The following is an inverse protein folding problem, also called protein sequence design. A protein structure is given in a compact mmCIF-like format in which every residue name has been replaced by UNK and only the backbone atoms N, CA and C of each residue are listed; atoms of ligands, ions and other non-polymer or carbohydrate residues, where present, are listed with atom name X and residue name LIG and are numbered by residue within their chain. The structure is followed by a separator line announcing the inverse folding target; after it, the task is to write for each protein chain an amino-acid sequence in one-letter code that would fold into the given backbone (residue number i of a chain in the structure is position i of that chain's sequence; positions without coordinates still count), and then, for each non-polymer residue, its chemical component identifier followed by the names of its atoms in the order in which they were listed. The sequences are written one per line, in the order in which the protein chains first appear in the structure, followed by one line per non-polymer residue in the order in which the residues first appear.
data_IF_925069854103
#
_entry.id   IF_925069854103
#
_cell.length_a   1.000
_cell.length_b   1.000
_cell.length_c   1.000
_cell.angle_alpha   90.00
_cell.angle_beta   90.00
_cell.angle_gamma   90.00
#
_symmetry.space_group_name_H-M   'P 1'
#
loop_
_entity.id
_entity.type
_entity.pdbx_description
1 polymer ?
#
# COMPACT_ATOMS: atom_id res chain seq x y z
N UNK A 1 28.88 -7.45 0.83
CA UNK A 1 29.67 -6.61 1.45
C UNK A 1 28.51 -5.78 2.25
N UNK A 2 28.92 -6.03 3.71
CA UNK A 2 27.46 -5.27 4.61
C UNK A 2 27.59 -3.65 5.02
N UNK A 3 27.51 -2.88 3.89
CA UNK A 3 28.03 -1.46 4.44
C UNK A 3 26.69 -0.93 5.13
N UNK A 4 27.19 -1.18 6.67
CA UNK A 4 26.51 -0.05 7.85
C UNK A 4 27.13 1.35 8.07
N UNK A 5 25.68 1.89 6.85
CA UNK A 5 25.94 3.97 7.53
C UNK A 5 25.50 3.88 8.50
N UNK A 6 26.09 4.26 9.48
CA UNK A 6 26.23 5.22 11.29
C UNK A 6 26.25 6.39 10.67
N UNK A 7 24.94 6.99 10.06
CA UNK A 7 24.81 8.59 10.09
C UNK A 7 25.53 9.12 11.77
N UNK A 8 26.56 9.54 11.37
CA UNK A 8 26.78 10.96 12.61
C UNK A 8 25.57 11.92 13.31
N UNK A 9 25.17 11.73 14.15
CA UNK A 9 24.01 12.91 14.28
C UNK A 9 25.35 14.22 14.04
N UNK A 10 24.28 15.43 13.44
CA UNK A 10 24.52 16.61 13.54
C UNK A 10 23.90 17.07 15.07
N UNK A 11 24.47 17.49 15.94
CA UNK A 11 23.86 18.45 16.98
C UNK A 11 23.00 19.29 16.72
N UNK A 12 22.14 19.11 16.32
CA UNK A 12 20.82 20.68 16.43
C UNK A 12 20.57 20.50 18.02
N UNK A 13 20.86 21.94 18.78
CA UNK A 13 20.36 22.47 19.83
C UNK A 13 19.20 21.85 19.88
N UNK A 14 18.29 20.91 21.40
CA UNK A 14 16.64 20.65 20.89
C UNK A 14 16.39 19.88 20.10
N UNK A 15 16.66 18.82 19.81
CA UNK A 15 16.16 17.52 18.98
C UNK A 15 16.56 16.34 20.14
N UNK A 16 15.59 15.98 20.53
CA UNK A 16 15.30 14.98 21.75
C UNK A 16 15.22 13.29 21.24
N UNK A 17 15.14 13.20 19.91
CA UNK A 17 14.94 11.59 19.15
C UNK A 17 16.05 11.25 18.72
N UNK A 18 16.51 10.16 18.75
CA UNK A 18 17.58 9.27 18.27
C UNK A 18 16.88 7.82 17.56
N UNK A 19 17.45 7.72 16.17
CA UNK A 19 16.90 6.94 15.23
C UNK A 19 17.89 5.75 15.53
N UNK A 20 17.58 4.23 15.06
CA UNK A 20 18.65 3.62 14.94
C UNK A 20 17.91 2.98 13.51
N UNK A 21 18.33 2.99 12.47
CA UNK A 21 18.26 2.03 11.26
C UNK A 21 19.39 0.92 11.01
N UNK A 22 18.66 -0.22 10.63
CA UNK A 22 19.47 -1.32 10.06
C UNK A 22 18.95 -2.15 8.89
N UNK A 23 19.71 -2.79 7.80
CA UNK A 23 19.36 -2.98 6.94
C UNK A 23 20.38 -3.60 6.05
N UNK A 24 20.04 -4.23 5.04
CA UNK A 24 20.70 -5.26 4.09
C UNK A 24 20.47 -4.43 2.37
N UNK A 25 21.14 -4.55 2.10
CA UNK A 25 21.49 -4.24 0.46
C UNK A 25 22.03 -5.61 -0.49
N UNK A 26 21.30 -6.30 -1.55
CA UNK A 26 21.94 -7.23 -2.33
C UNK A 26 21.97 -6.39 -3.56
N UNK A 27 22.52 -6.96 -4.69
CA UNK A 27 22.99 -6.71 -5.89
C UNK A 27 23.78 -7.94 -6.99
N UNK A 28 23.21 -8.45 -7.66
CA UNK A 28 23.45 -9.43 -8.43
C UNK A 28 23.46 -9.17 -9.71
N UNK A 29 24.12 -9.24 -10.53
CA UNK A 29 24.32 -9.14 -12.16
C UNK A 29 25.24 -10.29 -12.66
N UNK A 30 24.16 -10.47 -13.41
CA UNK A 30 25.24 -11.76 -14.08
C UNK A 30 24.87 -11.29 -16.21
N UNK A 31 25.80 -11.98 -16.50
CA UNK A 31 26.20 -11.62 -17.79
C UNK A 31 26.73 -12.73 -18.68
N UNK A 32 26.05 -13.03 -19.76
CA UNK A 32 26.68 -14.64 -20.52
C UNK A 32 26.30 -14.61 -21.73
N UNK A 33 27.17 -15.01 -22.57
CA UNK A 33 27.26 -15.35 -24.20
C UNK A 33 27.69 -16.33 -24.49
N UNK A 34 26.77 -17.31 -25.63
CA UNK A 34 27.03 -18.29 -26.17
C UNK A 34 26.29 -18.67 -27.70
N UNK A 35 26.30 -19.69 -28.44
CA UNK A 35 26.07 -19.98 -30.00
C UNK A 35 24.90 -20.21 -29.92
N UNK A 36 23.48 -19.62 -30.10
CA UNK A 36 21.89 -20.26 -30.00
C UNK A 36 22.03 -20.07 -31.92
N UNK A 37 21.81 -21.61 -32.17
CA UNK A 37 21.72 -21.70 -34.01
C UNK A 37 22.48 -21.22 -34.49
N UNK A 38 24.10 -20.90 -34.31
CA UNK A 38 25.10 -20.79 -34.92
C UNK A 38 25.33 -19.24 -35.19
N UNK A 39 24.65 -18.67 -34.02
CA UNK A 39 24.63 -17.04 -33.78
C UNK A 39 24.83 -16.75 -32.56
N UNK A 40 25.55 -15.71 -32.14
CA UNK A 40 25.85 -15.31 -30.94
C UNK A 40 24.37 -14.79 -29.57
N UNK A 41 23.98 -15.44 -29.12
CA UNK A 41 23.05 -15.14 -27.85
C UNK A 41 23.24 -14.70 -26.52
N UNK A 42 23.56 -13.20 -26.37
CA UNK A 42 24.01 -12.47 -24.93
C UNK A 42 22.30 -12.34 -24.09
N UNK A 43 22.90 -12.61 -23.12
CA UNK A 43 21.99 -12.48 -21.96
C UNK A 43 22.33 -11.59 -20.75
N UNK A 44 22.03 -10.92 -20.05
CA UNK A 44 21.90 -10.44 -18.95
C UNK A 44 20.87 -9.91 -17.92
N UNK A 45 20.75 -10.56 -17.10
CA UNK A 45 20.10 -10.27 -15.56
C UNK A 45 20.56 -9.79 -14.21
N UNK A 46 20.22 -8.38 -13.73
CA UNK A 46 19.88 -7.80 -12.97
C UNK A 46 19.42 -8.06 -11.76
N UNK A 47 19.36 -8.49 -11.15
CA UNK A 47 18.83 -8.31 -9.44
C UNK A 47 19.11 -7.48 -8.49
N UNK A 48 18.28 -6.47 -7.48
CA UNK A 48 18.76 -5.56 -6.68
C UNK A 48 17.27 -5.93 -5.74
N UNK A 49 17.34 -5.95 -4.41
CA UNK A 49 17.29 -6.52 -3.33
C UNK A 49 17.72 -5.53 -2.07
N UNK A 50 16.51 -4.45 -1.40
CA UNK A 50 17.04 -3.85 -0.10
C UNK A 50 15.64 -3.95 0.60
N UNK A 51 15.92 -3.63 2.26
CA UNK A 51 15.08 -4.16 3.06
C UNK A 51 15.85 -3.26 4.50
N UNK A 52 14.84 -2.41 5.25
CA UNK A 52 15.84 -2.04 6.40
C UNK A 52 14.48 -1.56 7.18
N UNK A 53 15.19 -2.04 9.10
CA UNK A 53 13.97 -1.51 9.71
C UNK A 53 14.73 -0.24 10.82
N UNK A 54 13.69 0.59 10.66
CA UNK A 54 14.41 1.74 11.84
C UNK A 54 13.64 1.85 13.06
N UNK A 55 14.34 2.15 14.40
CA UNK A 55 13.38 2.05 15.72
C UNK A 55 13.85 3.26 15.99
N UNK A 56 13.25 3.83 16.96
CA UNK A 56 13.60 4.76 17.72
C UNK A 56 14.13 4.68 18.97
N UNK A 57 15.38 4.85 19.15
CA UNK A 57 15.69 4.32 20.46
C UNK A 57 16.28 5.56 21.44
N UNK A 58 15.65 6.72 21.34
CA UNK A 58 15.52 7.79 22.77
C UNK A 58 14.53 8.89 22.06
N UNK A 59 13.47 9.63 22.50
CA UNK A 59 12.79 10.21 22.44
C UNK A 59 11.85 10.72 23.75
N UNK A 60 11.82 11.92 23.92
CA UNK A 60 10.67 12.53 25.08
C UNK A 60 9.39 12.58 24.93
N UNK A 61 8.94 11.18 25.78
CA UNK A 61 7.96 10.57 26.28
C UNK A 61 7.81 9.59 27.24
N UNK A 62 8.51 10.31 27.91
CA UNK A 62 8.32 8.86 29.50
C UNK A 62 7.44 8.14 29.67
N UNK A 63 6.12 8.14 29.08
CA UNK A 63 4.81 7.32 29.71
C UNK A 63 4.48 6.61 28.64
N UNK A 64 5.14 6.91 27.18
CA UNK A 64 5.40 6.19 26.00
C UNK A 64 3.79 6.32 25.54
N UNK A 65 3.45 7.56 25.86
CA UNK A 65 1.87 8.08 25.28
C UNK A 65 1.83 8.44 24.08
N UNK A 66 0.54 8.21 23.43
CA UNK A 66 0.41 7.87 22.52
C UNK A 66 -0.69 9.33 21.68
N UNK A 67 -0.42 10.14 22.92
CA UNK A 67 -1.01 11.88 22.16
C UNK A 67 0.71 12.55 21.89
N UNK A 68 1.72 11.54 22.22
CA UNK A 68 3.10 12.23 21.49
C UNK A 68 3.18 11.28 20.27
N UNK A 69 3.96 11.07 18.75
CA UNK A 69 3.48 10.97 17.89
C UNK A 69 4.71 9.93 17.83
N UNK A 70 5.77 9.66 19.41
CA UNK A 70 6.96 9.08 18.97
C UNK A 70 6.79 8.21 20.36
N UNK A 71 7.89 7.23 20.60
CA UNK A 71 7.98 7.05 21.59
C UNK A 71 9.31 5.94 21.67
N UNK A 72 10.13 5.46 23.09
CA UNK A 72 11.53 4.84 22.62
C UNK A 72 10.73 3.23 22.79
N UNK A 73 11.22 2.90 21.43
CA UNK A 73 11.30 1.64 21.43
C UNK A 73 10.37 1.21 20.03
N UNK A 74 9.89 2.20 19.67
CA UNK A 74 8.75 2.80 18.43
C UNK A 74 9.68 2.11 17.05
N UNK A 75 9.32 0.82 16.36
CA UNK A 75 9.40 0.66 15.07
C UNK A 75 8.84 1.71 14.47
N UNK A 76 10.00 2.66 13.31
CA UNK A 76 9.12 3.53 12.75
C UNK A 76 8.06 3.49 12.20
N UNK A 77 7.03 3.76 12.20
CA UNK A 77 5.70 3.33 10.91
C UNK A 77 4.72 2.38 11.45
N UNK A 78 4.65 2.13 13.01
CA UNK A 78 3.98 1.38 13.57
C UNK A 78 2.48 1.82 13.44
N UNK A 79 1.63 1.27 13.18
CA UNK A 79 0.05 1.27 12.71
C UNK A 79 -0.27 0.53 13.82
N UNK A 80 -0.80 1.30 15.19
CA UNK A 80 -1.70 1.25 15.81
C UNK A 80 -3.21 1.11 15.90
N UNK A 81 -4.12 -0.06 15.89
CA UNK A 81 -5.48 -0.40 15.54
C UNK A 81 -6.38 -1.52 16.30
N UNK A 82 -7.63 -1.41 16.16
CA UNK A 82 -8.55 -2.33 16.85
C UNK A 82 -8.34 -3.62 15.65
N UNK A 83 -8.99 -4.67 16.17
CA UNK A 83 -8.97 -5.80 15.92
C UNK A 83 -10.86 -6.13 15.24
N UNK A 84 -11.47 -6.66 14.34
CA UNK A 84 -12.61 -6.62 13.98
C UNK A 84 -13.24 -8.49 13.94
N UNK A 85 -14.29 -8.47 14.42
CA UNK A 85 -14.43 -10.35 14.30
C UNK A 85 -15.71 -10.16 13.29
N UNK A 86 -15.81 -9.30 12.65
CA UNK A 86 -16.94 -9.28 11.57
C UNK A 86 -17.98 -8.17 11.37
N UNK A 87 -18.93 -8.38 11.02
CA UNK A 87 -20.26 -7.53 10.90
C UNK A 87 -21.46 -8.11 11.86
N UNK A 88 -21.84 -7.95 12.43
CA UNK A 88 -23.34 -8.39 13.09
C UNK A 88 -23.62 -8.92 12.51
N UNK A 89 -24.74 -10.09 12.35
CA UNK A 89 -25.27 -10.74 11.41
C UNK A 89 -26.92 -10.25 11.55
N UNK A 90 -27.09 -10.03 12.66
CA UNK A 90 -28.38 -9.62 13.28
C UNK A 90 -29.25 -8.84 13.69
N UNK A 91 -30.26 -7.81 14.25
CA UNK A 91 -30.53 -6.98 14.93
C UNK A 91 -30.94 -7.66 16.15
N UNK A 92 -30.87 -8.56 16.79
CA UNK A 92 -30.66 -9.56 17.67
C UNK A 92 -29.00 -9.80 18.22
N UNK A 93 -28.35 -10.08 17.57
CA UNK A 93 -26.85 -10.29 17.95
C UNK A 93 -26.35 -8.59 18.25
N UNK A 94 -27.02 -7.43 17.57
CA UNK A 94 -26.20 -6.63 18.08
C UNK A 94 -26.52 -6.38 19.48
N UNK A 95 -28.46 -6.14 19.62
CA UNK A 95 -28.79 -5.93 20.61
C UNK A 95 -28.24 -6.35 21.79
N UNK A 96 -27.81 -7.98 21.89
CA UNK A 96 -27.59 -8.37 22.98
C UNK A 96 -25.86 -8.41 23.06
N UNK A 97 -24.92 -8.25 21.94
CA UNK A 97 -23.86 -7.98 22.30
C UNK A 97 -23.41 -7.32 23.58
N UNK A 98 -22.72 -8.10 24.59
CA UNK A 98 -22.11 -7.63 25.79
C UNK A 98 -21.71 -6.42 26.30
N UNK A 99 -20.66 -6.10 24.74
CA UNK A 99 -19.46 -5.20 24.61
C UNK A 99 -19.43 -3.95 24.24
N UNK A 100 -19.45 -2.89 24.75
CA UNK A 100 -19.52 -1.24 24.97
C UNK A 100 -18.59 -0.86 24.11
N UNK A 101 -19.32 -0.16 22.79
CA UNK A 101 -18.30 -0.12 21.45
C UNK A 101 -18.53 1.23 21.23
N UNK A 102 -18.77 2.62 22.38
CA UNK A 102 -18.84 3.65 22.08
C UNK A 102 -18.00 4.21 21.56
N UNK A 103 -16.65 4.03 22.22
CA UNK A 103 -15.39 4.61 21.92
C UNK A 103 -15.03 5.08 20.78
N UNK A 104 -15.35 3.69 20.14
CA UNK A 104 -15.42 3.58 18.31
C UNK A 104 -16.51 3.67 17.84
N UNK A 105 -17.38 3.74 18.32
CA UNK A 105 -18.67 4.19 17.31
C UNK A 105 -19.46 5.15 17.96
N UNK A 106 -19.29 6.53 18.09
CA UNK A 106 -20.00 7.60 18.82
C UNK A 106 -21.46 7.71 18.07
N UNK A 107 -21.34 7.18 16.43
CA UNK A 107 -22.99 7.25 16.16
C UNK A 107 -24.09 6.39 16.49
N UNK A 108 -23.61 5.57 17.13
CA UNK A 108 -24.68 4.91 18.69
C UNK A 108 -25.28 5.98 19.27
N UNK A 109 -24.74 6.90 19.80
CA UNK A 109 -25.25 7.87 20.57
C UNK A 109 -25.53 9.26 19.86
N UNK A 110 -25.50 8.89 18.23
CA UNK A 110 -25.13 10.50 18.10
C UNK A 110 -26.61 11.31 17.50
N UNK A 111 -26.59 12.42 17.33
CA UNK A 111 -27.70 14.02 17.65
C UNK A 111 -28.74 12.95 17.00
N UNK A 112 -30.10 14.29 17.85
CA UNK A 112 -31.64 13.42 16.40
C UNK A 112 -31.64 13.58 15.23
N UNK A 113 -32.13 12.33 14.95
CA UNK A 113 -32.62 12.10 13.44
C UNK A 113 -31.23 10.93 13.41
N UNK A 114 -29.78 10.47 13.69
CA UNK A 114 -29.28 9.61 13.40
C UNK A 114 -30.06 8.17 14.26
N UNK A 115 -30.16 6.92 13.37
CA UNK A 115 -30.41 5.49 14.12
C UNK A 115 -29.81 5.19 15.03
N UNK A 116 -30.40 5.19 16.49
CA UNK A 116 -29.39 4.84 18.03
C UNK A 116 -28.85 3.11 18.24
N UNK A 117 -28.03 2.67 18.31
CA UNK A 117 -27.38 1.32 18.84
C UNK A 117 -27.09 0.73 17.68
N UNK A 118 -26.58 -0.12 17.98
CA UNK A 118 -25.91 -1.10 17.24
C UNK A 118 -27.26 -2.24 16.59
N UNK A 119 -26.85 -2.35 14.87
CA UNK A 119 -27.68 -3.29 14.30
C UNK A 119 -26.82 -3.77 13.56
N UNK A 120 -27.46 -5.14 12.73
CA UNK A 120 -27.19 -5.68 11.98
C UNK A 120 -25.97 -5.09 10.86
N UNK A 121 -24.98 -5.51 10.24
CA UNK A 121 -24.38 -4.97 9.34
C UNK A 121 -23.32 -3.66 9.95
N UNK A 122 -23.15 -3.26 11.42
CA UNK A 122 -22.19 -2.70 12.14
C UNK A 122 -21.38 -3.54 12.13
N UNK A 123 -20.00 -3.02 12.45
CA UNK A 123 -18.53 -3.37 12.91
C UNK A 123 -18.72 -3.94 14.35
N UNK A 124 -18.14 -5.00 14.44
CA UNK A 124 -18.20 -6.07 15.68
C UNK A 124 -16.73 -5.93 15.96
N UNK A 125 -16.06 -4.89 16.92
CA UNK A 125 -14.94 -4.65 17.51
C UNK A 125 -14.66 -5.77 18.56
N UNK A 126 -13.29 -5.99 18.44
CA UNK A 126 -12.78 -7.28 19.62
C UNK A 126 -12.70 -6.45 20.67
N UNK A 127 -13.28 -6.77 22.10
CA UNK A 127 -12.33 -7.05 23.12
C UNK A 127 -11.11 -7.21 23.48
N UNK A 128 -10.22 -7.22 23.52
CA UNK A 128 -8.91 -7.99 23.82
C UNK A 128 -8.13 -8.16 24.98
N UNK A 129 -9.15 -6.72 26.17
CA UNK A 129 -8.71 -7.45 27.58
C UNK A 129 -10.02 -8.36 28.50
N UNK A 130 -10.97 -8.41 27.60
CA UNK A 130 -12.02 -9.23 28.44
C UNK A 130 -13.18 -8.29 29.22
N UNK A 131 -12.55 -6.64 28.99
CA UNK A 131 -13.55 -6.14 30.10
C UNK A 131 -15.11 -5.33 29.86
N UNK A 132 -15.48 -5.86 28.81
CA UNK A 132 -16.63 -5.60 27.57
C UNK A 132 -17.14 -4.05 27.50
N UNK A 133 -15.69 -3.59 27.36
CA UNK A 133 -15.60 -2.12 26.43
C UNK A 133 -14.64 -2.04 25.94
N UNK A 134 -15.29 -1.45 24.87
CA UNK A 134 -14.09 -0.87 23.62
C UNK A 134 -13.38 0.26 23.78
N UNK A 135 -11.78 0.20 24.05
CA UNK A 135 -11.46 1.57 25.11
C UNK A 135 -10.19 1.55 24.19
N UNK A 136 -9.00 3.40 24.82
CA UNK A 136 -8.02 3.05 24.36
C UNK A 136 -7.35 3.17 26.01
N UNK A 137 -7.65 2.51 26.91
CA UNK A 137 -7.04 2.32 27.91
C UNK A 137 -6.84 3.76 28.81
N UNK A 138 -5.45 3.91 29.17
CA UNK A 138 -4.34 5.24 29.56
C UNK A 138 -3.67 5.76 28.30
N UNK A 139 -4.27 5.43 27.06
CA UNK A 139 -3.58 5.92 26.01
C UNK A 139 -2.12 5.81 25.88
N UNK A 140 -1.48 4.38 26.47
CA UNK A 140 -0.10 4.99 26.17
C UNK A 140 -0.06 3.17 25.67
N UNK A 141 2.02 3.46 25.47
CA UNK A 141 1.99 1.80 24.75
C UNK A 141 1.72 0.14 26.03
N UNK A 142 2.06 0.48 27.11
CA UNK A 142 1.93 -0.09 28.52
C UNK A 142 0.28 -0.44 28.57
N UNK A 143 -0.32 0.65 28.44
CA UNK A 143 -2.13 0.26 28.40
C UNK A 143 -2.41 0.78 27.53
N UNK A 144 -2.33 0.10 26.21
CA UNK A 144 -3.40 0.79 24.90
C UNK A 144 -4.84 0.49 24.87
N UNK A 145 -5.54 -0.15 25.76
CA UNK A 145 -6.92 -0.78 25.32
C UNK A 145 -6.81 -1.62 24.70
N UNK A 146 -8.03 -1.66 23.93
CA UNK A 146 -8.38 -2.72 22.74
C UNK A 146 -7.48 -2.63 21.67
N UNK A 147 -6.40 -2.06 21.28
CA UNK A 147 -5.64 -1.14 20.34
C UNK A 147 -4.23 -2.33 20.56
N UNK A 148 -4.04 -2.80 19.50
CA UNK A 148 -2.72 -3.48 19.18
C UNK A 148 -2.07 -3.20 17.93
N UNK A 149 -0.47 -3.59 17.48
CA UNK A 149 0.23 -3.30 16.30
C UNK A 149 -0.48 -4.01 15.27
N UNK A 150 -1.23 -3.77 14.31
CA UNK A 150 -1.79 -4.40 13.13
C UNK A 150 -1.06 -3.93 12.25
N UNK A 151 0.19 -3.11 12.31
CA UNK A 151 0.71 -3.20 10.91
C UNK A 151 1.81 -2.10 10.94
N UNK A 152 2.75 -2.09 9.98
CA UNK A 152 3.54 -0.99 9.70
C UNK A 152 3.53 -0.47 7.89
N UNK A 153 3.60 0.95 8.19
CA UNK A 153 3.20 1.99 6.95
C UNK A 153 4.86 2.23 6.32
N UNK A 154 5.48 1.55 6.45
CA UNK A 154 7.30 1.81 6.03
C UNK A 154 6.78 0.29 5.54
N UNK A 155 7.45 0.87 3.81
CA UNK A 155 7.84 0.05 2.66
C UNK A 155 9.13 -0.78 3.39
N UNK A 156 8.19 -2.56 2.85
CA UNK A 156 9.46 -3.83 3.11
C UNK A 156 9.99 -3.96 1.94
N UNK A 157 11.07 -4.46 1.83
CA UNK A 157 11.93 -5.71 0.74
C UNK A 157 11.20 -4.94 -0.56
N UNK A 158 12.39 -3.80 -1.04
CA UNK A 158 12.20 -2.75 -2.66
C UNK A 158 13.14 -4.29 -3.00
N UNK A 159 12.84 -4.44 -4.38
CA UNK A 159 13.05 -5.33 -5.39
C UNK A 159 13.19 -4.50 -6.80
N UNK A 160 14.41 -5.00 -7.48
CA UNK A 160 14.21 -4.74 -8.88
C UNK A 160 14.54 -5.56 -9.70
N UNK A 161 14.33 -6.09 -10.64
CA UNK A 161 14.79 -7.15 -11.68
C UNK A 161 14.66 -6.38 -13.66
N UNK A 162 16.11 -6.89 -13.65
CA UNK A 162 16.39 -6.55 -15.03
C UNK A 162 16.63 -7.73 -16.09
N UNK A 163 15.70 -8.16 -16.74
CA UNK A 163 16.66 -9.12 -17.42
C UNK A 163 16.96 -8.48 -19.06
N UNK A 164 17.61 -8.29 -19.79
CA UNK A 164 18.18 -8.22 -21.24
C UNK A 164 18.73 -9.71 -22.12
N UNK A 165 18.36 -9.18 -23.70
CA UNK A 165 18.69 -10.28 -24.58
C UNK A 165 18.80 -9.91 -25.83
N UNK A 166 20.18 -9.90 -26.46
CA UNK A 166 19.70 -10.11 -28.00
C UNK A 166 20.51 -11.58 -28.59
N UNK A 167 19.44 -11.52 -29.81
CA UNK A 167 19.94 -12.68 -30.70
C UNK A 167 19.27 -12.45 -31.86
N UNK A 168 19.90 -12.71 -33.29
CA UNK A 168 19.64 -12.99 -34.36
C UNK A 168 19.04 -11.49 -34.63
N UNK A 169 19.90 -10.33 -34.18
CA UNK A 169 19.13 -9.03 -34.63
C UNK A 169 17.82 -8.38 -33.22
N UNK A 170 17.47 -9.26 -32.63
CA UNK A 170 16.58 -8.88 -31.83
C UNK A 170 17.15 -8.42 -30.79
N UNK A 171 16.77 -7.73 -30.15
CA UNK A 171 17.23 -6.96 -28.65
C UNK A 171 15.72 -6.70 -27.51
N UNK A 172 15.96 -7.53 -26.71
CA UNK A 172 14.75 -7.45 -25.65
C UNK A 172 14.98 -6.78 -24.28
N UNK A 173 14.03 -6.01 -23.35
CA UNK A 173 14.49 -5.63 -21.84
C UNK A 173 12.83 -5.73 -21.44
N UNK A 174 13.42 -6.00 -19.97
CA UNK A 174 12.10 -5.99 -19.34
C UNK A 174 12.22 -5.66 -17.72
N UNK A 175 12.25 -4.47 -17.29
CA UNK A 175 12.08 -3.98 -15.85
C UNK A 175 10.92 -4.20 -15.01
N UNK A 176 10.87 -5.11 -13.63
CA UNK A 176 10.11 -5.04 -12.96
C UNK A 176 10.74 -4.06 -11.97
N UNK A 177 9.69 -3.54 -11.16
CA UNK A 177 10.12 -2.98 -9.89
C UNK A 177 8.91 -3.05 -8.89
N UNK A 178 9.32 -2.95 -7.50
CA UNK A 178 8.29 -3.23 -6.69
C UNK A 178 8.78 -3.09 -4.92
N UNK A 179 7.67 -3.47 -4.15
CA UNK A 179 7.71 -3.43 -2.86
C UNK A 179 7.19 -4.49 -2.23
N UNK A 180 7.66 -6.00 -1.50
CA UNK A 180 7.07 -6.37 -0.87
C UNK A 180 5.65 -6.42 0.00
N UNK A 181 6.07 -5.44 0.83
CA UNK A 181 4.72 -4.68 1.72
C UNK A 181 4.96 -3.30 2.05
N UNK A 182 3.92 -2.94 2.40
CA UNK A 182 3.40 -1.58 3.31
C UNK A 182 2.07 -1.89 3.67
N UNK A 183 1.62 -1.47 4.44
CA UNK A 183 0.66 -1.39 5.14
C UNK A 183 0.20 0.12 5.04
N UNK A 184 -1.10 0.17 4.83
CA UNK A 184 -1.87 1.59 4.52
C UNK A 184 -2.95 1.65 5.37
N UNK A 185 -3.43 2.59 5.87
CA UNK A 185 -5.16 2.61 6.53
C UNK A 185 -5.66 3.89 5.73
N UNK A 186 -6.84 3.81 5.17
CA UNK A 186 -7.29 4.85 4.31
C UNK A 186 -7.60 6.18 4.80
N UNK A 187 -7.25 7.49 5.06
CA UNK A 187 -7.34 8.54 5.63
C UNK A 187 -9.36 8.67 5.12
N UNK A 188 -9.99 9.30 5.89
CA UNK A 188 -11.47 9.69 6.22
C UNK A 188 -11.84 10.51 4.57
N UNK A 189 -10.74 11.08 3.90
CA UNK A 189 -10.74 11.55 3.08
C UNK A 189 -10.50 10.81 1.62
N UNK A 190 -10.19 10.02 1.68
CA UNK A 190 -10.04 8.99 0.61
C UNK A 190 -11.33 8.24 -0.41
N UNK A 191 -11.04 9.24 -1.27
CA UNK A 191 -13.06 9.26 -1.70
C UNK A 191 -13.01 8.01 -2.60
N UNK A 192 -11.43 7.80 -3.22
CA UNK A 192 -11.22 6.64 -4.21
C UNK A 192 -11.47 4.84 -3.84
N UNK A 193 -11.38 4.83 -2.06
CA UNK A 193 -11.86 3.97 -1.52
C UNK A 193 -12.98 3.87 -0.53
N UNK A 194 -13.39 5.01 0.14
CA UNK A 194 -14.65 4.44 0.86
C UNK A 194 -16.01 5.20 0.14
N UNK A 195 -15.84 5.92 -0.99
CA UNK A 195 -16.98 5.21 -1.81
C UNK A 195 -17.72 6.65 -1.02
N UNK A 196 -19.11 6.09 -1.30
CA UNK A 196 -20.40 6.70 -0.23
C UNK A 196 -20.62 7.25 0.52
N UNK A 197 -19.09 6.33 1.83
CA UNK A 197 -19.21 6.66 3.09
C UNK A 197 -18.36 7.76 3.64
N UNK A 198 -17.48 8.21 2.49
CA UNK A 198 -16.96 9.69 2.64
C UNK A 198 -17.74 10.96 2.11
N UNK A 199 -18.28 10.79 1.16
CA UNK A 199 -18.93 11.92 0.66
C UNK A 199 -20.20 11.31 -0.75
N UNK A 200 -21.32 11.18 -0.14
CA UNK A 200 -22.08 10.39 -1.18
C UNK A 200 -22.83 11.01 -1.91
N UNK A 201 -22.88 12.35 -2.21
CA UNK A 201 -23.00 13.45 -3.30
C UNK A 201 -21.78 13.58 -4.33
N UNK A 202 -20.59 13.27 -4.21
CA UNK A 202 -19.40 14.01 -4.57
C UNK A 202 -18.45 12.86 -5.20
N UNK A 203 -18.97 11.57 -5.06
CA UNK A 203 -17.78 10.63 -5.24
C UNK A 203 -18.41 9.50 -6.52
N UNK A 204 -17.64 9.41 -7.46
CA UNK A 204 -17.17 8.28 -8.20
C UNK A 204 -17.30 6.73 -7.92
N UNK A 205 -18.27 5.89 -8.03
CA UNK A 205 -18.18 4.95 -7.65
C UNK A 205 -18.06 3.76 -9.14
N UNK A 206 -17.55 2.84 -8.61
CA UNK A 206 -17.26 1.70 -9.90
C UNK A 206 -18.83 0.83 -9.67
N UNK A 207 -19.19 1.02 -10.63
CA UNK A 207 -20.59 -0.16 -10.75
C UNK A 207 -21.09 -1.49 -9.89
N UNK A 208 -20.00 -1.65 -9.84
CA UNK A 208 -20.40 -3.18 -8.85
C UNK A 208 -20.26 -2.58 -7.11
N UNK A 209 -19.78 -1.18 -7.12
CA UNK A 209 -19.28 -0.94 -5.74
C UNK A 209 -20.49 -1.51 -4.61
N UNK A 210 -21.81 -1.26 -5.04
CA UNK A 210 -23.10 -1.97 -4.31
C UNK A 210 -22.68 -3.58 -3.92
N UNK A 211 -22.52 -4.22 -4.60
CA UNK A 211 -21.98 -5.81 -4.04
C UNK A 211 -20.61 -6.18 -3.07
N UNK A 212 -20.42 -4.74 -2.49
CA UNK A 212 -19.00 -4.76 -1.49
C UNK A 212 -20.10 -3.64 -0.02
N UNK A 213 -20.94 -3.22 -0.40
CA UNK A 213 -21.91 -2.74 0.76
C UNK A 213 -22.50 -3.89 1.81
N UNK A 214 -22.64 -3.68 3.09
CA UNK A 214 -23.77 -3.92 3.51
C UNK A 214 -25.33 -4.41 3.31
N UNK A 215 -26.38 -5.62 3.14
CA UNK A 215 -27.26 -5.04 2.92
C UNK A 215 -27.70 -6.83 3.62
N UNK A 216 -29.14 -6.97 3.83
CA UNK A 216 -30.12 -7.93 4.17
C UNK A 216 -29.79 -9.60 3.28
N UNK A 217 -29.15 -8.88 1.91
CA UNK A 217 -29.16 -9.81 0.97
C UNK A 217 -27.51 -10.16 0.52
N UNK A 218 -27.03 -9.42 1.28
CA UNK A 218 -25.15 -9.61 1.38
C UNK A 218 -24.79 -9.28 2.70
N UNK A 219 -24.89 -10.10 3.93
CA UNK A 219 -24.41 -9.59 4.89
C UNK A 219 -22.75 -10.27 4.79
N UNK A 220 -22.20 -10.64 4.12
CA UNK A 220 -20.56 -11.03 4.47
C UNK A 220 -20.37 -10.27 3.71
N UNK A 221 -20.73 -8.53 3.30
CA UNK A 221 -19.85 -7.60 2.37
C UNK A 221 -18.43 -7.18 2.74
N UNK A 222 -17.73 -6.88 2.33
CA UNK A 222 -16.64 -5.88 3.11
C UNK A 222 -17.12 -4.72 3.72
N UNK A 223 -17.66 -3.87 3.37
CA UNK A 223 -18.31 -2.60 4.03
C UNK A 223 -19.30 -2.66 4.73
N UNK A 224 -19.75 -2.13 5.93
CA UNK A 224 -20.77 -2.00 6.87
C UNK A 224 -21.83 -1.69 6.14
N UNK A 225 -22.79 -1.38 7.17
CA UNK A 225 -24.25 -1.22 7.13
C UNK A 225 -24.18 0.46 6.41
N UNK A 226 -24.51 0.91 5.55
CA UNK A 226 -24.19 2.80 5.35
C UNK A 226 -24.87 3.34 6.73
N UNK A 227 -24.27 4.33 7.17
CA UNK A 227 -24.58 5.25 8.01
C UNK A 227 -24.53 6.46 7.66
N UNK A 228 -24.38 6.59 6.30
CA UNK A 228 -24.30 8.16 5.68
C UNK A 228 -22.48 8.98 5.89
N UNK A 229 -22.04 9.32 5.62
CA UNK A 229 -20.33 9.97 5.65
C UNK A 229 -20.15 10.02 7.25
N UNK A 230 -20.79 10.12 7.57
CA UNK A 230 -20.90 10.12 9.59
C UNK A 230 -20.30 9.16 10.14
N UNK A 231 -20.28 8.07 9.16
CA UNK A 231 -18.81 6.72 9.84
C UNK A 231 -17.46 7.29 9.89
N UNK A 232 -17.05 8.07 8.87
CA UNK A 232 -16.00 9.20 8.42
C UNK A 232 -15.79 10.29 9.14
N UNK A 233 -17.00 10.98 9.87
CA UNK A 233 -16.81 12.08 10.16
C UNK A 233 -16.17 12.55 11.78
N UNK A 234 -15.45 12.75 11.95
CA UNK A 234 -14.64 12.86 13.07
C UNK A 234 -13.74 11.52 13.74
N UNK A 235 -13.02 11.92 14.68
CA UNK A 235 -11.82 10.74 15.20
C UNK A 235 -12.68 9.56 15.89
N UNK A 236 -13.81 9.35 16.47
CA UNK A 236 -14.03 8.30 17.28
C UNK A 236 -15.18 7.56 16.57
N UNK A 237 -14.99 7.28 15.32
CA UNK A 237 -16.10 6.75 14.35
C UNK A 237 -15.85 5.33 13.93
N UNK A 238 -16.73 4.42 13.57
CA UNK A 238 -16.55 3.33 13.04
C UNK A 238 -15.16 2.92 12.25
N UNK A 239 -15.30 4.05 10.83
CA UNK A 239 -14.50 3.64 9.84
C UNK A 239 -12.96 4.93 10.18
N UNK A 240 -13.48 5.40 11.21
CA UNK A 240 -11.98 6.46 11.62
C UNK A 240 -10.99 5.74 12.62
N UNK A 241 -11.59 4.69 13.69
CA UNK A 241 -11.12 4.01 14.24
C UNK A 241 -10.17 3.19 13.58
N UNK A 242 -9.19 3.44 13.62
CA UNK A 242 -8.38 2.57 12.58
C UNK A 242 -7.98 0.81 13.08
N UNK A 243 -8.26 -0.04 11.76
CA UNK A 243 -8.65 -1.22 12.28
C UNK A 243 -8.19 -2.30 11.14
N UNK A 244 -7.99 -3.81 11.56
CA UNK A 244 -7.51 -4.47 10.55
C UNK A 244 -8.07 -5.07 9.39
N UNK A 245 -9.47 -4.97 9.52
CA UNK A 245 -10.42 -5.01 8.27
C UNK A 245 -10.31 -4.12 7.12
N UNK A 246 -10.10 -3.06 7.49
CA UNK A 246 -9.62 -1.90 6.23
C UNK A 246 -8.10 -1.57 6.02
N UNK A 247 -7.34 -2.20 6.67
CA UNK A 247 -6.30 -2.22 6.41
C UNK A 247 -5.69 -2.67 5.15
N UNK A 248 -4.65 -2.12 4.55
CA UNK A 248 -4.33 -2.33 3.18
C UNK A 248 -3.09 -2.70 2.71
N UNK A 249 -2.96 -3.76 2.34
CA UNK A 249 -0.91 -3.91 2.13
C UNK A 249 -1.32 -3.82 0.36
N UNK A 250 -0.45 -2.30 0.66
CA UNK A 250 -0.10 -1.52 -0.71
C UNK A 250 1.24 -2.04 -1.19
N UNK A 251 1.70 -2.95 -0.80
CA UNK A 251 2.92 -3.93 -1.87
C UNK A 251 2.57 -4.07 -3.05
N UNK A 252 3.55 -4.00 -4.14
CA UNK A 252 2.97 -4.28 -5.57
C UNK A 252 4.13 -4.44 -5.99
N UNK A 253 4.02 -5.17 -7.50
CA UNK A 253 4.89 -5.42 -8.83
C UNK A 253 4.28 -4.58 -9.47
N UNK A 254 5.38 -3.96 -10.26
CA UNK A 254 5.19 -2.87 -11.57
C UNK A 254 6.10 -3.36 -12.57
N UNK A 255 5.95 -3.81 -14.15
CA UNK A 255 5.93 -4.07 -15.59
C UNK A 255 6.17 -2.20 -15.52
N UNK A 256 7.98 -1.77 -14.81
CA UNK A 256 7.79 -0.74 -15.71
C UNK A 256 8.53 -0.48 -16.64
N UNK A 257 9.30 -1.38 -17.40
CA UNK A 257 9.61 -0.93 -18.35
C UNK A 257 9.80 -2.04 -19.46
N UNK A 258 9.24 -2.42 -21.08
CA UNK A 258 9.36 -3.38 -22.01
C UNK A 258 10.05 -2.57 -23.22
N UNK A 259 10.91 -3.16 -23.78
CA UNK A 259 11.46 -2.65 -25.09
C UNK A 259 11.63 -4.07 -25.61
N UNK A 260 11.35 -3.85 -26.81
CA UNK A 260 11.42 -4.82 -27.87
C UNK A 260 12.00 -4.49 -29.37
N UNK A 261 13.07 -4.49 -29.66
CA UNK A 261 13.46 -4.08 -30.64
C UNK A 261 14.51 -5.28 -32.06
N UNK A 262 14.08 -4.87 -33.71
CA UNK A 262 14.82 -5.39 -34.30
C UNK A 262 15.39 -4.73 -35.09
N UNK A 263 16.94 -5.24 -35.49
CA UNK A 263 17.81 -4.65 -36.34
C UNK A 263 17.82 -5.44 -37.63
N UNK A 264 17.05 -4.78 -38.63
CA UNK A 264 16.77 -5.52 -40.08
C UNK A 264 18.76 -5.96 -40.29
N UNK A 265 18.38 -7.50 -41.08
CA UNK A 265 20.06 -7.47 -41.43
C UNK A 265 20.73 -6.36 -42.48
N UNK A 266 21.94 -5.93 -42.73
CA UNK A 266 22.40 -5.12 -43.54
C UNK A 266 22.48 -5.62 -44.92
N UNK A 267 22.00 -7.12 -45.30
CA UNK A 267 21.78 -7.10 -46.88
C UNK A 267 21.07 -6.37 -47.14
N UNK A 268 19.94 -6.41 -46.20
CA UNK A 268 18.98 -5.30 -46.94
C UNK A 268 18.51 -3.66 -47.22
N UNK A 269 19.02 -3.43 -46.12
CA UNK A 269 19.66 -2.18 -45.57
C UNK A 269 20.56 -0.88 -46.61
N UNK A 270 21.52 -1.99 -47.31
CA UNK A 270 23.03 -1.40 -47.82
C UNK A 270 21.78 -0.72 -48.99
N UNK A 271 21.34 -1.42 -49.98
CA UNK A 271 20.21 -0.96 -51.17
C UNK A 271 20.08 0.35 -51.30
N UNK A 272 19.73 0.69 -49.90
CA UNK A 272 18.86 1.79 -49.60
C UNK A 272 20.41 3.20 -48.97
N UNK A 273 21.37 2.73 -48.88
CA UNK A 273 22.49 3.47 -48.64
C UNK A 273 22.22 3.57 -46.97
N UNK A 274 21.70 2.58 -45.98
CA UNK A 274 21.76 2.54 -44.82
C UNK A 274 22.13 1.87 -43.78
N UNK A 275 22.90 2.46 -43.12
CA UNK A 275 24.00 0.87 -42.24
C UNK A 275 23.45 0.27 -41.38
N UNK A 276 22.20 0.66 -40.61
CA UNK A 276 21.68 0.07 -40.05
C UNK A 276 19.88 0.86 -39.88
N UNK A 277 19.19 0.06 -39.64
CA UNK A 277 18.07 0.40 -39.46
C UNK A 277 17.36 -0.64 -38.24
N UNK A 278 16.78 -0.11 -37.16
CA UNK A 278 16.34 -0.49 -35.94
C UNK A 278 15.07 -0.06 -35.67
N UNK A 279 14.01 -0.73 -35.54
CA UNK A 279 12.45 -0.68 -35.25
C UNK A 279 12.21 -1.33 -33.89
N UNK A 280 11.61 -0.61 -32.95
CA UNK A 280 11.59 -1.41 -32.15
C UNK A 280 9.99 -0.40 -30.90
N UNK A 281 9.52 -1.63 -30.16
CA UNK A 281 8.26 -1.00 -29.37
C UNK A 281 9.37 -0.92 -27.74
N UNK A 282 8.20 0.09 -27.29
CA UNK A 282 8.80 0.83 -25.62
C UNK A 282 7.33 0.83 -24.84
N UNK A 283 6.95 0.00 -24.21
CA UNK A 283 6.06 0.08 -22.92
C UNK A 283 6.40 0.16 -22.30
N UNK A 284 6.00 1.79 -20.82
CA UNK A 284 6.09 1.85 -19.81
C UNK A 284 4.54 1.74 -18.66
N UNK A 285 5.15 1.02 -17.79
CA UNK A 285 3.55 0.48 -16.78
C UNK A 285 2.82 -0.12 -16.89
N UNK A 286 3.26 -1.15 -17.86
CA UNK A 286 2.13 -1.83 -18.77
C UNK A 286 1.47 -2.79 -17.77
N UNK A 287 1.83 -3.42 -16.74
CA UNK A 287 0.87 -4.17 -15.64
C UNK A 287 1.71 -3.57 -14.17
N UNK A 288 0.74 -3.79 -13.23
CA UNK A 288 0.71 -3.94 -12.26
C UNK A 288 -0.11 -4.79 -11.22
N UNK A 289 0.85 -5.34 -10.59
CA UNK A 289 0.25 -6.13 -9.82
C UNK A 289 0.20 -5.83 -8.03
N UNK A 290 -0.96 -6.04 -7.29
CA UNK A 290 -1.03 -5.70 -5.84
C UNK A 290 -2.26 -6.07 -5.22
N UNK A 291 -2.06 -6.06 -4.11
CA UNK A 291 -2.73 -6.62 -2.73
C UNK A 291 -4.03 -5.50 -2.47
N UNK A 292 -3.96 -4.35 -3.10
CA UNK A 292 -4.68 -3.37 -2.78
C UNK A 292 -6.19 -3.52 -3.02
N UNK A 293 -7.24 -3.51 -2.32
CA UNK A 293 -8.55 -4.04 -2.50
C UNK A 293 -9.15 -2.82 -3.24
N UNK A 294 -8.77 -1.73 -4.24
CA UNK A 294 -9.69 -1.09 -5.21
C UNK A 294 -8.63 -1.18 -6.40
N UNK A 295 -9.36 -1.45 -7.79
CA UNK A 295 -8.92 -1.27 -8.95
C UNK A 295 -8.25 0.01 -9.43
N UNK A 296 -8.71 1.61 -8.30
CA UNK A 296 -8.94 3.09 -8.76
C UNK A 296 -7.80 3.64 -8.00
N UNK A 297 -7.16 2.64 -7.35
CA UNK A 297 -5.74 3.58 -6.26
C UNK A 297 -4.64 3.01 -6.91
N UNK A 298 -3.68 3.83 -6.98
CA UNK A 298 -2.53 3.11 -7.87
C UNK A 298 -1.62 3.12 -6.41
N UNK A 299 -1.24 1.39 -5.92
CA UNK A 299 -0.41 0.93 -5.25
C UNK A 299 0.69 2.02 -4.47
N UNK A 300 1.84 2.42 -5.52
CA UNK A 300 2.61 3.36 -5.54
C UNK A 300 2.33 4.56 -4.59
N UNK A 301 1.50 5.32 -5.25
CA UNK A 301 0.48 6.32 -4.79
C UNK A 301 0.06 6.65 -3.75
N UNK A 302 -0.71 5.67 -3.06
CA UNK A 302 -1.28 5.53 -1.97
C UNK A 302 -1.64 6.18 -0.98
N UNK A 303 0.17 5.80 -0.53
CA UNK A 303 0.53 6.36 0.97
C UNK A 303 1.11 7.99 0.85
N UNK A 304 1.03 8.41 -0.82
CA UNK A 304 1.98 9.92 -0.82
C UNK A 304 0.61 11.10 -0.93
N UNK A 305 -0.58 10.62 -0.75
CA UNK A 305 -1.72 11.61 -0.56
C UNK A 305 -2.69 10.87 0.19
N UNK A 306 -3.02 11.55 1.15
CA UNK A 306 -4.20 11.33 2.34
C UNK A 306 -5.82 10.96 1.53
N UNK A 307 -5.69 12.29 0.66
CA UNK A 307 -7.34 12.34 -0.51
C UNK A 307 -7.16 11.55 -1.44
N UNK A 308 -6.08 10.61 -2.07
CA UNK A 308 -6.03 9.86 -3.18
C UNK A 308 -6.05 10.27 -4.25
N UNK A 309 -5.93 12.33 -4.72
CA UNK A 309 -6.46 13.26 -5.68
C UNK A 309 -5.36 13.16 -6.27
N UNK A 310 -4.42 11.98 -6.94
CA UNK A 310 -3.36 11.45 -7.62
C UNK A 310 -3.67 11.09 -9.09
N UNK A 311 -2.97 11.58 -10.07
CA UNK A 311 -2.84 10.70 -11.63
C UNK A 311 -2.38 9.38 -11.36
N UNK A 312 -2.89 8.25 -11.53
CA UNK A 312 -2.26 7.40 -11.70
C UNK A 312 -1.12 7.44 -12.40
N UNK A 313 -0.18 6.48 -11.94
CA UNK A 313 1.16 6.59 -13.61
C UNK A 313 0.37 5.86 -15.01
N UNK A 314 0.79 6.73 -15.62
CA UNK A 314 -0.02 6.20 -17.06
C UNK A 314 0.61 5.15 -17.58
N UNK A 315 0.20 4.18 -18.57
CA UNK A 315 0.57 3.65 -19.57
C UNK A 315 0.99 3.84 -20.68
N UNK A 316 1.95 3.74 -21.11
CA UNK A 316 2.94 4.58 -22.73
C UNK A 316 3.18 4.12 -23.32
N UNK A 317 2.93 3.84 -24.84
CA UNK A 317 3.13 2.83 -25.39
C UNK A 317 4.20 3.84 -26.84
N UNK A 318 5.33 3.23 -26.98
CA UNK A 318 5.80 3.81 -28.12
C UNK A 318 6.40 2.98 -29.17
N UNK A 319 6.54 3.76 -30.44
CA UNK A 319 7.30 2.86 -31.74
C UNK A 319 8.15 3.85 -32.10
N UNK A 320 9.37 3.72 -32.53
CA UNK A 320 10.28 4.02 -32.81
C UNK A 320 11.68 3.21 -34.14
N UNK A 321 12.22 4.35 -34.38
CA UNK A 321 12.95 3.69 -35.65
C UNK A 321 14.67 4.40 -35.77
N UNK A 322 15.38 3.65 -35.49
CA UNK A 322 16.78 4.50 -35.56
C UNK A 322 17.43 4.33 -37.22
N UNK A 323 17.52 5.21 -37.10
CA UNK A 323 18.51 5.02 -38.48
C UNK A 323 19.91 5.87 -38.58
N UNK A 324 21.19 4.53 -39.26
CA UNK A 324 22.10 5.08 -39.47
C UNK A 324 22.73 5.01 -41.05
N UNK A 325 23.00 5.99 -41.35
CA UNK A 325 23.67 5.98 -42.66
C UNK A 325 25.20 5.86 -43.05
#
# INVERSE_FOLDING_TARGET
AVTVMAGTPRAAAGLAADLRTKGYELSLNWRDEFQLLRRPFSYSVTLTFNDYVSNITKFDNPDRSFAKKYYEGMRWGEIWGYRIDGLFASDEEARNYPVDQTTVNEIINASAGAEKGLRAGDLKFRDLDGNNVISIGKNTVDDPGDREIIGNSQPRYHYGATLALQWAGIDFSIFFQGIGRQDWYPAANALAFWGPYARPYATYLPKNFHTQIWSEENPNSYFPRPRGYTALKGTNRELTAVNDRYLQNIGYCRLKNLTVGYTLPRQWTRKALIESLRIYFTGENLFTWSGIRSDYIDPEMAATNGNLRLYPWQRTYMFGVDVTF
#
